data_IF_808241810835
#
_entry.id   IF_808241810835
#
_cell.length_a   1.000
_cell.length_b   1.000
_cell.length_c   1.000
_cell.angle_alpha   90.00
_cell.angle_beta   90.00
_cell.angle_gamma   90.00
#
_symmetry.space_group_name_H-M   'P 1'
#
loop_
_entity.id
_entity.type
_entity.pdbx_description
1 polymer ?
#
# COMPACT_ATOMS: atom_id res chain seq x y z
N UNK A 1 17.52 -32.06 18.88
CA UNK A 1 17.34 -31.19 17.76
C UNK A 1 18.37 -30.04 17.63
N UNK A 2 18.65 -29.49 16.88
CA UNK A 2 19.38 -28.30 16.35
C UNK A 2 18.06 -27.27 16.69
N UNK A 3 18.39 -25.82 17.12
CA UNK A 3 16.94 -24.79 17.17
C UNK A 3 16.87 -24.22 15.79
N UNK A 4 15.68 -23.80 15.37
CA UNK A 4 15.12 -23.09 13.90
C UNK A 4 15.76 -21.72 13.81
N UNK A 5 16.54 -21.20 14.59
CA UNK A 5 17.14 -20.11 14.36
C UNK A 5 18.14 -20.54 13.33
N UNK A 6 19.36 -21.57 13.86
CA UNK A 6 20.00 -21.99 12.59
C UNK A 6 19.95 -22.28 11.18
N UNK A 7 18.52 -22.97 10.51
CA UNK A 7 18.43 -22.95 9.87
C UNK A 7 17.99 -21.60 8.73
N UNK A 8 17.18 -20.36 9.76
CA UNK A 8 17.09 -19.65 9.05
C UNK A 8 18.12 -18.90 9.21
N UNK A 9 19.16 -18.78 9.78
CA UNK A 9 20.21 -18.25 9.60
C UNK A 9 21.22 -18.74 8.22
N UNK A 10 21.22 -19.97 8.23
CA UNK A 10 22.12 -20.70 6.71
C UNK A 10 21.71 -20.62 5.82
N UNK A 11 20.45 -20.68 5.53
CA UNK A 11 19.46 -20.98 4.75
C UNK A 11 18.75 -19.47 4.15
N UNK A 12 18.70 -18.83 4.93
CA UNK A 12 18.00 -17.60 4.90
C UNK A 12 16.28 -17.80 5.04
N UNK A 13 15.73 -18.41 5.32
CA UNK A 13 14.39 -19.34 6.16
C UNK A 13 14.46 -20.59 6.01
N UNK A 14 13.46 -21.12 7.04
CA UNK A 14 13.42 -22.29 7.74
C UNK A 14 12.46 -23.24 6.15
N UNK A 15 11.35 -22.45 5.57
CA UNK A 15 11.03 -22.75 4.19
C UNK A 15 11.70 -23.60 3.01
N UNK A 16 12.59 -22.35 2.82
CA UNK A 16 13.76 -22.40 2.02
C UNK A 16 14.51 -23.70 2.38
N UNK A 17 15.20 -23.45 3.81
CA UNK A 17 15.76 -25.61 4.23
C UNK A 17 14.86 -26.43 4.20
N UNK A 18 13.34 -26.59 3.98
CA UNK A 18 12.58 -27.53 3.64
C UNK A 18 12.69 -28.11 2.10
N UNK A 19 12.74 -26.80 1.51
CA UNK A 19 12.52 -26.86 0.11
C UNK A 19 13.55 -27.74 -0.85
N UNK A 20 14.91 -27.07 0.07
CA UNK A 20 16.53 -28.14 -0.40
C UNK A 20 16.63 -29.30 0.01
N UNK A 21 15.86 -29.69 0.85
CA UNK A 21 15.62 -31.36 1.50
C UNK A 21 14.09 -32.03 0.92
N UNK A 22 13.94 -31.42 0.04
CA UNK A 22 12.41 -31.88 -0.70
C UNK A 22 11.22 -31.92 -0.09
N UNK A 23 11.68 -31.37 1.37
CA UNK A 23 10.13 -31.19 2.17
C UNK A 23 8.85 -30.08 1.58
N UNK A 24 8.00 -30.67 1.24
CA UNK A 24 6.86 -29.60 0.64
C UNK A 24 5.89 -29.89 2.25
N UNK A 25 6.31 -28.71 3.06
CA UNK A 25 5.03 -28.48 4.26
C UNK A 25 3.93 -28.39 3.64
N UNK A 26 2.59 -28.92 4.48
CA UNK A 26 1.04 -29.31 3.79
C UNK A 26 0.70 -27.85 4.30
N UNK A 27 1.28 -26.49 4.79
CA UNK A 27 1.22 -25.67 4.96
C UNK A 27 1.46 -24.42 4.57
N UNK A 28 0.25 -23.66 3.59
CA UNK A 28 1.21 -22.72 2.57
C UNK A 28 1.98 -21.70 3.02
N UNK A 29 2.77 -21.35 2.82
CA UNK A 29 3.82 -20.35 3.59
C UNK A 29 3.76 -19.19 2.71
N UNK A 30 2.97 -18.95 1.66
CA UNK A 30 2.96 -17.92 0.72
C UNK A 30 2.79 -16.72 1.51
N UNK A 31 2.12 -16.35 2.45
CA UNK A 31 2.13 -15.67 3.20
C UNK A 31 3.33 -15.04 3.42
N UNK A 32 4.53 -16.11 4.33
CA UNK A 32 5.65 -15.06 4.60
C UNK A 32 6.45 -14.68 3.50
N UNK A 33 6.27 -15.01 1.89
CA UNK A 33 6.83 -13.89 1.18
C UNK A 33 6.10 -12.86 0.97
N UNK A 34 4.73 -12.97 0.73
CA UNK A 34 4.19 -12.21 0.39
C UNK A 34 4.43 -10.96 1.58
N UNK A 35 4.67 -10.93 3.27
CA UNK A 35 4.78 -10.39 3.89
C UNK A 35 6.67 -9.68 4.09
N UNK A 36 6.87 -10.77 3.58
CA UNK A 36 8.50 -10.09 2.69
C UNK A 36 8.50 -8.99 1.71
N UNK A 37 7.88 -9.23 0.91
CA UNK A 37 7.85 -8.16 -0.37
C UNK A 37 6.67 -7.02 0.22
N UNK A 38 5.81 -7.24 0.57
CA UNK A 38 4.97 -5.38 1.47
C UNK A 38 6.17 -4.50 2.18
N UNK A 39 6.83 -5.83 2.73
CA UNK A 39 7.62 -4.37 4.02
C UNK A 39 8.74 -4.08 2.89
N UNK A 40 9.20 -4.28 2.08
CA UNK A 40 10.06 -3.52 0.88
C UNK A 40 9.12 -2.66 -0.02
N UNK A 41 8.49 -3.41 -0.50
CA UNK A 41 7.33 -2.70 -1.91
C UNK A 41 6.41 -1.11 -0.71
N UNK A 42 6.02 -1.28 0.40
CA UNK A 42 5.74 0.07 1.35
C UNK A 42 6.29 0.79 1.11
N UNK A 43 7.75 1.23 1.86
CA UNK A 43 8.82 2.02 1.17
C UNK A 43 8.96 2.92 -0.23
N UNK A 44 8.61 2.27 -0.59
CA UNK A 44 9.12 1.94 -2.03
C UNK A 44 8.76 2.82 -2.92
N UNK A 45 6.90 2.44 -2.69
CA UNK A 45 5.61 3.31 -3.21
C UNK A 45 5.47 4.13 -2.31
N UNK A 46 5.67 4.66 -1.07
CA UNK A 46 5.86 5.91 -0.81
C UNK A 46 7.26 6.97 -1.02
N UNK A 47 8.41 6.46 -1.23
CA UNK A 47 9.87 7.20 -1.68
C UNK A 47 9.16 7.39 -3.53
N UNK A 48 8.64 6.79 -3.85
CA UNK A 48 8.26 7.12 -5.25
C UNK A 48 7.13 8.18 -5.29
N UNK A 49 6.24 8.29 -4.92
CA UNK A 49 5.09 9.33 -4.44
C UNK A 49 5.96 10.37 -4.10
N UNK A 50 6.76 10.63 -3.21
CA UNK A 50 7.00 11.92 -2.46
C UNK A 50 7.85 12.44 -3.98
N UNK A 51 8.95 11.50 -4.12
CA UNK A 51 10.20 12.16 -5.54
C UNK A 51 8.99 12.32 -6.71
N UNK A 52 7.77 12.11 -7.01
CA UNK A 52 6.90 12.33 -7.83
C UNK A 52 6.83 13.77 -7.86
N UNK A 53 6.14 14.02 -6.50
CA UNK A 53 5.31 15.32 -6.23
C UNK A 53 6.10 16.50 -6.04
N UNK A 54 7.69 16.27 -5.57
CA UNK A 54 8.52 16.85 -5.47
C UNK A 54 8.75 17.42 -7.16
N UNK A 55 8.77 17.09 -8.25
CA UNK A 55 9.54 16.93 -9.26
C UNK A 55 8.57 17.40 -9.86
N UNK A 56 7.41 17.54 -9.63
CA UNK A 56 5.94 18.31 -10.05
C UNK A 56 5.80 19.92 -9.26
N UNK A 57 6.76 20.44 -8.40
CA UNK A 57 7.19 21.60 -7.83
C UNK A 57 6.31 21.51 -6.45
N UNK A 58 5.39 20.65 -5.59
CA UNK A 58 5.17 20.09 -5.04
C UNK A 58 6.20 20.03 -3.38
N UNK A 59 5.71 20.60 -2.13
CA UNK A 59 6.26 20.02 -1.09
C UNK A 59 5.37 19.08 -0.52
N UNK A 60 6.59 18.07 0.18
CA UNK A 60 5.50 17.05 0.99
C UNK A 60 6.83 16.89 2.27
N UNK A 61 6.01 16.70 2.82
CA UNK A 61 6.83 16.62 4.70
C UNK A 61 6.01 15.08 5.43
N UNK A 62 6.55 14.38 5.31
CA UNK A 62 6.57 12.94 5.77
C UNK A 62 7.01 13.15 7.34
N UNK A 63 6.39 12.66 8.65
CA UNK A 63 5.88 12.34 9.42
C UNK A 63 6.59 11.17 9.95
N UNK A 64 8.12 10.70 10.00
CA UNK A 64 8.69 9.63 11.17
C UNK A 64 7.53 8.93 11.94
N UNK A 65 6.62 9.10 12.22
CA UNK A 65 6.57 8.27 13.78
C UNK A 65 4.86 7.73 13.32
N UNK A 66 4.37 8.35 11.74
CA UNK A 66 3.01 7.88 11.27
C UNK A 66 2.82 7.57 9.80
N UNK A 67 3.64 7.67 8.97
CA UNK A 67 4.25 8.27 7.91
C UNK A 67 3.19 8.74 6.77
N UNK A 68 2.57 9.59 7.48
CA UNK A 68 1.56 10.56 6.86
C UNK A 68 2.62 11.66 6.22
N UNK A 69 2.11 12.02 5.27
CA UNK A 69 2.68 12.62 4.20
C UNK A 69 1.45 13.86 4.09
N UNK A 70 2.32 15.28 4.91
CA UNK A 70 2.04 16.70 4.16
C UNK A 70 1.93 17.45 3.33
N UNK A 71 1.36 17.07 2.11
CA UNK A 71 1.35 18.58 1.09
C UNK A 71 1.49 19.66 0.83
N UNK A 72 1.94 20.17 0.25
CA UNK A 72 2.63 22.18 0.08
C UNK A 72 1.40 22.55 1.42
N UNK A 73 1.38 21.91 2.94
CA UNK A 73 1.09 22.04 3.87
C UNK A 73 -0.76 22.43 3.44
N UNK A 74 -0.88 21.85 2.68
CA UNK A 74 -2.52 22.20 2.03
C UNK A 74 -3.44 20.97 2.42
N UNK A 75 -2.95 19.58 2.43
CA UNK A 75 -3.85 18.28 2.70
C UNK A 75 -2.50 17.55 3.06
N UNK A 76 -2.86 16.66 3.66
CA UNK A 76 -2.18 15.22 4.16
C UNK A 76 -2.88 14.18 3.43
N UNK A 77 -1.98 13.24 3.52
CA UNK A 77 -2.43 11.50 2.77
C UNK A 77 -1.70 10.85 3.51
N UNK A 78 -2.50 9.15 3.78
CA UNK A 78 -1.61 7.73 4.17
C UNK A 78 -1.77 7.31 3.09
N UNK A 79 -0.74 6.34 3.17
CA UNK A 79 -1.14 5.37 2.24
C UNK A 79 -0.80 3.76 2.80
N UNK A 80 -1.91 3.29 1.85
CA UNK A 80 -2.35 1.73 2.87
C UNK A 80 -2.31 0.85 2.11
N UNK A 81 -1.21 0.09 1.75
CA UNK A 81 -1.72 -1.44 1.26
C UNK A 81 -2.79 -2.59 1.62
N UNK A 82 -3.80 -3.04 0.41
CA UNK A 82 -4.65 -3.60 0.71
C UNK A 82 -4.44 -4.74 -0.13
N UNK A 83 -4.28 -5.97 0.50
CA UNK A 83 -3.88 -7.30 0.18
C UNK A 83 -5.13 -7.80 -0.45
N UNK A 84 -4.68 -8.26 -1.56
CA UNK A 84 -5.81 -9.56 -2.23
C UNK A 84 -6.02 -11.07 -1.24
N UNK A 85 -7.59 -10.95 -0.84
CA UNK A 85 -7.57 -12.52 0.06
C UNK A 85 -8.84 -13.09 -1.16
N UNK A 86 -8.61 -14.40 -1.61
CA UNK A 86 -8.73 -15.22 -2.22
C UNK A 86 -9.52 -16.39 -0.74
N UNK A 87 -11.11 -15.77 -0.40
CA UNK A 87 -11.84 -17.26 0.34
C UNK A 87 -12.11 -18.03 -0.66
N UNK A 88 -12.33 -19.39 0.09
CA UNK A 88 -12.88 -20.42 -0.33
C UNK A 88 -14.45 -20.69 -1.42
N UNK A 89 -14.88 -19.36 -1.11
CA UNK A 89 -15.89 -18.57 -2.49
C UNK A 89 -15.94 -18.70 -3.62
N UNK A 90 -14.08 -18.29 -3.77
CA UNK A 90 -13.77 -17.88 -4.89
C UNK A 90 -13.56 -16.22 -5.85
N UNK A 91 -14.50 -15.64 -4.52
CA UNK A 91 -14.64 -14.14 -4.73
C UNK A 91 -13.11 -13.30 -3.99
N UNK A 92 -12.52 -12.66 -5.41
CA UNK A 92 -11.41 -11.66 -4.50
C UNK A 92 -12.09 -10.40 -3.64
N UNK A 93 -11.68 -10.26 -2.72
CA UNK A 93 -11.55 -8.91 -1.67
C UNK A 93 -10.61 -8.11 -1.13
N UNK A 94 -10.15 -7.00 -0.38
CA UNK A 94 -9.18 -6.15 -0.45
C UNK A 94 -10.10 -5.63 1.03
N UNK A 95 -9.25 -6.15 1.80
CA UNK A 95 -9.85 -5.70 3.54
C UNK A 95 -8.89 -4.04 3.36
N UNK A 96 -9.10 -2.36 3.51
CA UNK A 96 -8.45 -1.35 3.70
C UNK A 96 -8.57 -1.41 4.78
N UNK A 97 -7.82 -1.26 5.82
CA UNK A 97 -7.82 -0.58 7.44
C UNK A 97 -7.22 0.32 7.46
N UNK A 98 -8.23 1.35 8.31
CA UNK A 98 -7.84 2.41 8.50
C UNK A 98 -7.14 3.02 9.90
N UNK A 99 -6.51 3.09 10.48
CA UNK A 99 -5.88 3.71 11.62
C UNK A 99 -6.62 4.92 12.01
N UNK A 100 -7.56 4.39 13.29
CA UNK A 100 -8.60 6.02 13.46
C UNK A 100 -8.51 6.49 14.30
N UNK A 101 -6.69 6.49 15.13
CA UNK A 101 -5.71 7.08 15.54
C UNK A 101 -4.73 8.20 14.68
N UNK A 102 -5.26 7.76 13.29
CA UNK A 102 -4.51 8.88 12.46
C UNK A 102 -5.81 9.47 11.63
N UNK A 103 -5.44 10.63 11.25
CA UNK A 103 -6.81 11.93 10.41
C UNK A 103 -5.87 12.45 9.21
N UNK A 104 -5.62 11.08 8.36
CA UNK A 104 -5.30 12.35 6.82
C UNK A 104 -6.48 12.98 6.49
N UNK A 105 -6.18 13.59 5.84
CA UNK A 105 -7.16 13.90 4.61
C UNK A 105 -8.02 12.78 3.60
N UNK A 106 -7.00 12.21 3.20
CA UNK A 106 -7.01 11.29 1.97
C UNK A 106 -6.46 10.30 2.23
N UNK A 107 -6.83 8.90 2.29
CA UNK A 107 -6.07 7.70 2.33
C UNK A 107 -6.14 7.32 1.11
N UNK A 108 -4.96 6.71 1.03
CA UNK A 108 -4.68 6.20 -0.42
C UNK A 108 -4.83 4.84 -0.41
N UNK A 109 -5.35 3.63 -0.67
CA UNK A 109 -5.34 2.40 -0.40
C UNK A 109 -4.91 2.20 -2.03
N UNK A 110 -3.91 1.02 -1.70
CA UNK A 110 -2.97 0.52 -2.82
C UNK A 110 -3.57 -0.39 -2.77
N UNK A 111 -4.43 -0.91 -3.91
CA UNK A 111 -4.95 -2.36 -3.71
C UNK A 111 -3.80 -3.36 -5.01
N UNK A 112 -3.55 -4.39 -4.30
CA UNK A 112 -2.26 -5.56 -4.65
C UNK A 112 -3.25 -6.05 -5.72
N UNK A 113 -2.41 -6.85 -6.57
CA UNK A 113 -2.91 -8.07 -7.79
C UNK A 113 -3.28 -8.95 -6.99
N UNK A 114 -3.99 -10.24 -7.68
CA UNK A 114 -4.33 -11.27 -7.21
C UNK A 114 -3.39 -12.26 -6.83
N UNK A 115 -1.92 -11.65 -6.75
CA UNK A 115 -0.27 -12.60 -6.55
C UNK A 115 0.23 -11.84 -5.61
N UNK A 116 -0.47 -10.32 -4.75
CA UNK A 116 0.05 -9.53 -4.15
C UNK A 116 1.47 -9.06 -4.29
N UNK A 117 1.95 -8.79 -5.39
CA UNK A 117 3.27 -8.47 -5.77
C UNK A 117 3.32 -7.60 -6.87
N UNK A 118 2.34 -6.97 -7.32
CA UNK A 118 2.48 -5.50 -7.72
C UNK A 118 0.95 -4.52 -7.57
N UNK A 119 1.00 -3.49 -7.70
CA UNK A 119 -0.01 -2.46 -7.45
C UNK A 119 -0.61 -2.82 -8.74
N UNK A 120 -2.43 -2.94 -8.53
CA UNK A 120 -3.64 -3.21 -9.52
C UNK A 120 -3.75 -2.09 -9.67
N UNK A 121 -4.54 -1.06 -9.20
CA UNK A 121 -4.84 0.21 -9.02
C UNK A 121 -5.51 0.82 -7.38
N UNK A 122 -5.71 2.06 -7.44
CA UNK A 122 -5.87 3.04 -6.04
C UNK A 122 -7.39 3.39 -6.09
N UNK A 123 -7.29 3.75 -4.53
CA UNK A 123 -8.65 4.09 -4.10
C UNK A 123 -7.78 5.56 -2.92
N UNK A 124 -8.80 6.61 -3.63
CA UNK A 124 -8.51 7.80 -3.52
C UNK A 124 -9.87 8.15 -2.35
N UNK A 125 -9.47 7.57 -1.02
CA UNK A 125 -10.60 7.79 -0.22
C UNK A 125 -10.69 8.89 1.11
N UNK A 126 -11.38 10.10 0.73
CA UNK A 126 -11.86 11.01 1.91
C UNK A 126 -12.09 10.94 3.03
N UNK A 127 -11.47 11.74 4.14
CA UNK A 127 -11.51 10.79 5.40
C UNK A 127 -13.07 11.37 5.88
N UNK A 128 -13.56 12.50 5.07
CA UNK A 128 -14.94 13.14 5.81
C UNK A 128 -15.77 11.89 4.96
N UNK A 129 -15.87 11.22 4.34
CA UNK A 129 -16.64 9.53 3.28
C UNK A 129 -16.81 8.56 4.17
N UNK A 130 -15.25 8.29 4.72
CA UNK A 130 -15.27 7.20 5.40
C UNK A 130 -14.69 7.15 6.69
N UNK A 131 -14.99 7.82 7.67
CA UNK A 131 -14.86 7.89 8.60
C UNK A 131 -14.99 6.20 9.54
N UNK A 132 -14.88 5.37 9.13
CA UNK A 132 -14.87 4.03 9.54
C UNK A 132 -13.58 2.91 9.64
N UNK A 133 -13.56 2.13 10.70
CA UNK A 133 -12.66 1.25 11.32
C UNK A 133 -11.69 1.03 9.86
N UNK A 134 -12.33 0.49 8.84
CA UNK A 134 -11.71 -0.02 7.71
C UNK A 134 -13.42 -0.15 6.50
N UNK A 135 -12.64 -0.92 5.10
CA UNK A 135 -13.61 -1.25 4.38
C UNK A 135 -13.29 -2.38 3.33
N UNK A 136 -14.56 -3.13 3.22
CA UNK A 136 -14.15 -4.11 2.15
C UNK A 136 -14.27 -4.05 0.47
N UNK A 137 -13.16 -3.79 -0.07
CA UNK A 137 -13.13 -3.97 -1.51
C UNK A 137 -13.19 -4.83 -2.75
N UNK A 138 -13.93 -4.97 -3.23
CA UNK A 138 -13.93 -5.93 -3.90
C UNK A 138 -13.63 -5.67 -5.43
N UNK A 139 -13.69 -7.04 -6.54
CA UNK A 139 -13.13 -6.80 -8.26
C UNK A 139 -14.23 -5.31 -8.65
N UNK A 140 -15.57 -5.35 -8.22
CA UNK A 140 -16.42 -4.86 -8.62
C UNK A 140 -16.94 -4.19 -7.20
N UNK A 141 -16.57 -2.78 -7.00
CA UNK A 141 -17.85 -2.30 -5.79
C UNK A 141 -19.15 -1.71 -6.69
N UNK A 142 -19.64 -0.92 -5.16
CA UNK A 142 -20.70 0.35 -5.87
C UNK A 142 -20.24 0.94 -6.71
N UNK A 143 -21.24 2.12 -7.23
CA UNK A 143 -21.20 3.44 -7.87
C UNK A 143 -20.34 4.13 -7.16
N UNK A 144 -20.38 4.30 -5.98
CA UNK A 144 -19.90 5.50 -5.18
C UNK A 144 -18.86 5.02 -4.69
N UNK A 145 -17.94 3.96 -4.74
CA UNK A 145 -17.27 3.35 -4.22
C UNK A 145 -15.96 3.49 -5.38
N UNK A 146 -16.64 3.04 -6.58
CA UNK A 146 -15.98 2.97 -7.86
C UNK A 146 -15.10 4.58 -8.55
N UNK A 147 -15.99 5.73 -7.95
CA UNK A 147 -16.02 7.11 -7.90
C UNK A 147 -14.58 7.27 -7.54
N UNK A 148 -14.22 6.94 -6.53
CA UNK A 148 -12.90 6.95 -5.75
C UNK A 148 -11.35 6.36 -6.49
N UNK A 149 -11.95 5.46 -7.01
CA UNK A 149 -11.19 4.20 -8.10
C UNK A 149 -10.13 4.98 -8.75
N UNK A 150 -9.01 4.61 -9.39
CA UNK A 150 -7.93 5.62 -10.08
C UNK A 150 -7.02 4.26 -10.27
N UNK A 151 -6.83 4.45 -12.27
CA UNK A 151 -5.58 3.24 -12.91
C UNK A 151 -4.38 3.58 -12.07
N UNK A 152 -3.50 4.62 -11.81
CA UNK A 152 -2.50 5.36 -11.15
C UNK A 152 -2.89 6.48 -10.20
N UNK A 153 -1.73 7.56 -9.88
CA UNK A 153 -1.88 8.00 -8.80
C UNK A 153 -1.88 9.50 -9.46
N UNK A 154 -2.17 9.95 -11.30
CA UNK A 154 -1.87 11.02 -11.83
C UNK A 154 -3.16 12.44 -11.11
N UNK A 155 -4.20 11.56 -10.81
CA UNK A 155 -4.81 12.43 -9.81
C UNK A 155 -4.55 13.18 -9.08
N UNK A 156 -4.01 12.34 -8.26
CA UNK A 156 -3.03 12.86 -7.11
C UNK A 156 -2.07 13.97 -6.78
N UNK A 157 -1.05 13.41 -8.33
CA UNK A 157 -0.49 14.27 -8.38
C UNK A 157 -0.73 15.62 -8.96
N UNK A 158 -1.74 15.81 -9.81
CA UNK A 158 -1.91 16.93 -9.90
C UNK A 158 -3.14 17.85 -9.37
N UNK A 159 -3.44 17.29 -7.74
CA UNK A 159 -3.51 18.33 -6.46
C UNK A 159 -2.44 18.82 -6.18
N UNK A 160 -1.02 17.93 -6.43
CA UNK A 160 -0.05 18.04 -5.50
C UNK A 160 1.33 19.13 -5.95
N UNK A 161 0.71 19.68 -7.77
CA UNK A 161 1.43 20.34 -8.86
C UNK A 161 1.48 21.58 -8.07
N UNK A 162 2.54 22.31 -8.66
CA UNK A 162 2.53 23.93 -8.54
C UNK A 162 3.43 23.97 -9.43
N UNK A 163 2.48 25.27 -10.05
CA UNK A 163 3.39 26.08 -11.13
C UNK A 163 3.73 27.06 -10.48
N UNK A 164 5.18 27.27 -10.85
CA UNK A 164 6.11 28.61 -10.79
C UNK A 164 5.76 29.36 -11.56
N UNK A 165 4.43 30.85 -11.04
CA UNK A 165 4.44 31.81 -12.30
C UNK A 165 6.03 32.41 -12.15
N UNK A 166 6.38 32.50 -13.40
CA UNK A 166 7.81 33.65 -13.66
C UNK A 166 7.05 34.98 -13.32
N UNK A 167 7.45 35.51 -12.49
CA UNK A 167 7.02 37.34 -12.67
C UNK A 167 7.99 37.78 -13.75
N UNK A 168 7.15 38.01 -14.62
CA UNK A 168 6.83 39.24 -15.80
C UNK A 168 8.07 40.16 -15.23
N UNK A 169 9.20 40.17 -15.39
CA UNK A 169 10.79 41.52 -15.15
C UNK A 169 9.60 42.83 -15.98
#
# INVERSE_FOLDING_TARGET
MPPTSIYSHRFGSLVRAYQMVGFTPDRDYRYLETNKFLRRFYPEIVNQTESHIASLGGIVRRDPATDILRINDEFSISLVLARCQAPNSGRHHWKVRFDTSLTPDITVAVRLDQTNQAALDYFLLPNLDFGQSGINLAERNSVEFESYRFNNLNYLYGMAERIRLRRAA
#
